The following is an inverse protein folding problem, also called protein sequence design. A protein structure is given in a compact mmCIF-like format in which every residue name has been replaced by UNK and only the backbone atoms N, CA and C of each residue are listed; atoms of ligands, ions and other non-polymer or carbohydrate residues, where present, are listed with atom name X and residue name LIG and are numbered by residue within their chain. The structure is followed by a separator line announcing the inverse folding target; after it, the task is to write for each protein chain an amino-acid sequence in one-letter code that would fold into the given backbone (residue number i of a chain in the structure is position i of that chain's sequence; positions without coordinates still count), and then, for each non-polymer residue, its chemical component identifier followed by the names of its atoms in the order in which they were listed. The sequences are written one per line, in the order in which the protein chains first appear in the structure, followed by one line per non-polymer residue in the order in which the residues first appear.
data_IF_071896164248
#
_entry.id   IF_071896164248
#
_cell.length_a   1.000
_cell.length_b   1.000
_cell.length_c   1.000
_cell.angle_alpha   90.00
_cell.angle_beta   90.00
_cell.angle_gamma   90.00
#
_symmetry.space_group_name_H-M   'P 1'
#
loop_
_entity.id
_entity.type
_entity.pdbx_description
1 polymer ?
#
# COMPACT_ATOMS: atom_id res chain seq x y z
N UNK A 1 -8.77 -2.17 -15.92
CA UNK A 1 -8.73 -3.69 -15.26
C UNK A 1 -8.55 -3.25 -13.77
N UNK A 2 -9.71 -3.69 -13.07
CA UNK A 2 -10.29 -3.41 -11.39
C UNK A 2 -9.37 -4.24 -10.66
N UNK A 3 -7.94 -3.79 -10.16
CA UNK A 3 -7.49 -4.46 -9.07
C UNK A 3 -7.44 -4.18 -7.68
N UNK A 4 -8.68 -5.25 -7.04
CA UNK A 4 -8.93 -4.50 -5.42
C UNK A 4 -6.91 -4.69 -4.53
N UNK A 5 -6.81 -4.23 -4.23
CA UNK A 5 -5.47 -4.42 -2.95
C UNK A 5 -5.91 -3.95 -1.79
N UNK A 6 -5.76 -4.41 -0.72
CA UNK A 6 -6.03 -4.42 0.96
C UNK A 6 -4.51 -4.25 1.71
N UNK A 7 -4.29 -3.61 2.11
CA UNK A 7 -2.77 -3.26 3.15
C UNK A 7 -3.51 -4.69 4.00
N UNK A 8 -2.72 -5.27 4.14
CA UNK A 8 -2.67 -6.62 5.19
C UNK A 8 -1.36 -5.84 6.76
N UNK A 9 -0.59 -5.62 6.28
CA UNK A 9 0.51 -5.19 7.18
C UNK A 9 1.57 -4.31 6.38
N UNK A 10 2.03 -3.33 7.62
CA UNK A 10 2.87 -2.22 7.65
C UNK A 10 3.79 -1.84 8.55
N UNK A 11 4.99 -1.65 7.63
CA UNK A 11 6.07 -1.79 8.64
C UNK A 11 7.00 -1.10 7.88
N UNK A 12 7.97 -0.09 8.85
CA UNK A 12 9.09 0.49 8.38
C UNK A 12 9.83 -0.54 6.93
N UNK A 13 10.37 -0.01 6.07
CA UNK A 13 11.08 -0.78 5.24
C UNK A 13 10.26 -1.78 4.42
N UNK A 14 8.73 -2.38 4.67
CA UNK A 14 8.08 -3.66 4.67
C UNK A 14 6.57 -3.19 4.04
N UNK A 15 5.99 -3.70 3.20
CA UNK A 15 4.18 -3.28 3.49
C UNK A 15 4.06 -4.87 2.44
N UNK A 16 3.11 -5.59 3.61
CA UNK A 16 2.38 -6.35 2.68
C UNK A 16 0.95 -5.92 2.33
N UNK A 17 1.01 -6.01 0.97
CA UNK A 17 -0.65 -5.99 -0.04
C UNK A 17 -1.15 -7.54 -0.07
N UNK A 18 -2.76 -7.30 0.18
CA UNK A 18 -3.45 -8.72 -0.13
C UNK A 18 -3.80 -8.29 -1.52
N UNK A 19 -3.88 -8.99 -2.46
CA UNK A 19 -4.49 -8.95 -3.54
C UNK A 19 -5.44 -10.24 -4.26
N UNK A 20 -6.47 -9.95 -4.16
CA UNK A 20 -7.52 -11.21 -4.52
C UNK A 20 -7.06 -11.68 -5.73
N UNK A 21 -7.26 -10.63 -7.03
CA UNK A 21 -6.95 -11.40 -8.10
C UNK A 21 -6.06 -11.92 -8.87
N UNK A 22 -4.82 -11.90 -7.51
CA UNK A 22 -3.24 -12.11 -8.28
C UNK A 22 -3.45 -13.67 -8.21
N UNK A 23 -4.44 -14.77 -7.67
CA UNK A 23 -4.26 -16.17 -7.84
C UNK A 23 -4.94 -17.11 -8.88
N UNK A 24 -5.73 -15.41 -9.62
CA UNK A 24 -6.51 -15.56 -11.27
C UNK A 24 -6.05 -15.30 -12.29
N UNK A 25 -4.79 -14.31 -11.98
CA UNK A 25 -4.69 -13.03 -13.23
C UNK A 25 -3.07 -12.53 -12.80
N UNK A 26 -2.02 -14.23 -13.31
CA UNK A 26 -0.65 -13.86 -13.15
C UNK A 26 -0.27 -12.65 -13.53
N UNK A 27 -0.42 -11.77 -14.73
CA UNK A 27 -0.30 -10.69 -14.94
C UNK A 27 -0.24 -9.28 -14.44
N UNK A 28 -1.36 -9.70 -13.54
CA UNK A 28 -1.75 -8.12 -12.40
C UNK A 28 0.04 -8.60 -11.35
N UNK A 29 0.21 -9.66 -11.30
CA UNK A 29 1.43 -9.66 -10.59
C UNK A 29 2.38 -9.30 -11.01
N UNK A 30 3.07 -9.21 -12.06
CA UNK A 30 3.85 -8.98 -13.18
C UNK A 30 3.81 -7.42 -13.51
N UNK A 31 2.50 -6.86 -13.25
CA UNK A 31 2.67 -5.63 -13.58
C UNK A 31 2.69 -4.56 -12.03
N UNK A 32 2.28 -4.98 -11.30
CA UNK A 32 2.38 -4.40 -9.55
C UNK A 32 3.69 -4.54 -9.63
N UNK A 33 4.68 -5.63 -9.55
CA UNK A 33 6.39 -5.28 -9.22
C UNK A 33 7.21 -4.51 -10.66
N UNK A 34 6.54 -4.26 -11.57
CA UNK A 34 7.52 -3.35 -12.55
C UNK A 34 6.85 -1.82 -12.50
N UNK A 35 5.52 -1.82 -11.58
CA UNK A 35 4.98 -0.48 -10.65
C UNK A 35 5.76 -0.40 -9.62
N UNK A 36 6.07 -1.14 -8.62
CA UNK A 36 6.75 -1.14 -7.81
C UNK A 36 8.18 -0.57 -7.66
N UNK A 37 8.88 -1.67 -8.52
CA UNK A 37 10.31 -1.45 -8.60
C UNK A 37 10.72 0.00 -9.47
N UNK A 38 9.75 0.74 -10.28
CA UNK A 38 9.65 2.23 -10.55
C UNK A 38 9.42 3.11 -9.49
N UNK A 39 9.27 3.29 -8.32
CA UNK A 39 9.22 4.15 -7.35
C UNK A 39 10.20 4.02 -6.74
N UNK A 40 11.10 5.16 -6.75
CA UNK A 40 12.39 5.60 -5.73
C UNK A 40 12.22 5.18 -4.25
N UNK A 41 13.15 4.45 -3.76
CA UNK A 41 13.69 3.49 -2.70
C UNK A 41 13.09 2.18 -2.69
N UNK A 42 11.75 1.73 -3.80
CA UNK A 42 11.83 0.46 -3.37
C UNK A 42 12.91 -0.28 -4.01
N UNK A 43 13.33 -1.54 -2.92
CA UNK A 43 14.35 -2.31 -3.14
C UNK A 43 13.99 -3.62 -3.66
N UNK A 44 12.60 -3.81 -3.22
CA UNK A 44 12.22 -5.55 -4.25
C UNK A 44 10.34 -5.38 -3.77
N UNK A 45 9.97 -6.55 -4.76
CA UNK A 45 9.05 -6.65 -4.65
C UNK A 45 8.80 -7.98 -4.84
N UNK A 46 7.97 -9.17 -4.30
CA UNK A 46 8.07 -10.52 -4.03
C UNK A 46 6.48 -10.86 -4.29
N UNK A 47 6.40 -11.52 -4.82
CA UNK A 47 4.74 -12.23 -4.96
C UNK A 47 4.33 -13.44 -4.27
N UNK A 48 3.03 -13.72 -3.81
CA UNK A 48 2.94 -15.26 -3.34
C UNK A 48 1.19 -15.39 -3.46
N UNK A 49 1.54 -15.68 -4.86
CA UNK A 49 0.36 -16.08 -5.56
C UNK A 49 -0.31 -17.06 -4.93
N UNK A 50 -0.12 -18.08 -4.25
CA UNK A 50 -0.67 -19.37 -3.08
C UNK A 50 -1.19 -18.84 -1.74
N UNK A 51 -1.29 -17.37 -1.74
CA UNK A 51 -1.71 -16.94 -0.40
C UNK A 51 -2.33 -15.45 -1.20
N UNK A 52 -2.30 -15.01 -2.12
CA UNK A 52 -2.67 -13.56 -2.93
C UNK A 52 -2.03 -12.65 -2.07
N UNK A 53 -0.96 -12.71 -1.99
CA UNK A 53 0.06 -11.77 -0.96
C UNK A 53 1.22 -10.82 -1.51
N UNK A 54 1.20 -9.73 -1.27
CA UNK A 54 2.40 -8.72 -2.27
C UNK A 54 3.29 -8.70 -1.15
N UNK A 55 4.58 -8.64 -1.20
CA UNK A 55 5.73 -7.98 -0.18
C UNK A 55 6.54 -7.07 -1.06
N UNK A 56 6.34 -5.78 -0.78
CA UNK A 56 7.13 -4.56 -0.72
C UNK A 56 8.64 -4.12 -0.18
N UNK A 57 9.30 -4.65 -0.44
CA UNK A 57 10.60 -4.16 0.80
C UNK A 57 11.10 -2.25 -0.40
N UNK A 58 10.85 -1.72 0.69
CA UNK A 58 11.59 -0.30 0.72
C UNK A 58 12.47 0.22 1.65
N UNK A 59 13.44 0.93 0.97
CA UNK A 59 14.26 1.83 2.39
C UNK A 59 13.49 3.22 2.79
N UNK A 60 13.80 2.68 4.07
CA UNK A 60 13.00 4.03 4.96
C UNK A 60 13.56 5.63 4.81
N UNK A 61 14.79 5.86 4.67
CA UNK A 61 15.85 6.78 4.13
C UNK A 61 14.96 7.34 2.84
N UNK A 62 14.68 6.44 2.12
CA UNK A 62 14.48 7.39 0.73
C UNK A 62 13.12 7.25 0.61
N UNK A 63 12.02 6.22 0.61
CA UNK A 63 10.82 6.27 0.63
C UNK A 63 9.80 6.01 1.95
N UNK A 64 9.22 6.30 2.19
CA UNK A 64 7.91 6.47 3.09
C UNK A 64 6.87 5.13 2.85
N UNK A 65 6.65 4.43 3.32
CA UNK A 65 5.44 3.52 3.32
C UNK A 65 3.72 4.80 2.53
N UNK A 66 3.68 5.49 3.26
CA UNK A 66 2.59 6.69 2.62
C UNK A 66 2.88 7.29 1.23
N UNK A 67 4.20 7.27 1.26
CA UNK A 67 4.46 7.56 -0.75
C UNK A 67 4.03 6.53 -1.26
N UNK A 68 4.27 5.28 -1.03
CA UNK A 68 4.04 3.78 -1.56
C UNK A 68 2.44 3.44 -1.83
N UNK A 69 1.65 3.96 -0.77
CA UNK A 69 0.45 3.82 -0.56
C UNK A 69 -0.29 5.01 -1.39
N UNK A 70 0.18 6.23 -1.48
CA UNK A 70 -0.14 6.93 -1.94
C UNK A 70 0.00 7.09 -3.77
N UNK A 71 1.20 6.57 -4.02
CA UNK A 71 1.36 5.79 -5.57
C UNK A 71 -0.03 5.16 -5.70
N UNK A 72 -0.36 4.09 -4.92
CA UNK A 72 -1.26 3.38 -5.30
C UNK A 72 -2.58 4.27 -5.55
N UNK A 73 -2.54 4.86 -4.85
CA UNK A 73 -4.59 5.46 -4.58
C UNK A 73 -4.30 6.58 -5.80
N UNK A 74 -3.18 6.76 -6.21
CA UNK A 74 -3.47 7.85 -6.95
C UNK A 74 -3.41 7.64 -8.54
N UNK A 75 -2.94 6.13 -8.62
CA UNK A 75 -3.15 5.44 -9.94
C UNK A 75 -4.78 4.49 -9.89
N UNK A 76 -5.78 4.25 -8.70
CA UNK A 76 -6.76 3.68 -8.02
C UNK A 76 -7.69 5.11 -8.65
N UNK A 77 -7.58 6.71 -8.00
CA UNK A 77 -8.15 7.21 -8.19
C UNK A 77 -8.05 8.16 -10.09
N UNK A 78 -7.45 7.88 -10.97
CA UNK A 78 -7.65 7.52 -12.48
C UNK A 78 -8.73 7.10 -12.99
N UNK A 79 -9.94 6.21 -12.58
CA UNK A 79 -11.12 6.65 -12.76
C UNK A 79 -11.60 7.97 -12.65
N UNK A 80 -11.67 8.78 -13.46
CA UNK A 80 -12.32 10.28 -13.44
C UNK A 80 -13.49 10.19 -13.60
N UNK A 81 -14.13 9.96 -11.91
CA UNK A 81 -15.76 10.96 -11.24
C UNK A 81 -14.54 12.39 -11.36
N UNK A 82 -15.39 13.00 -12.57
CA UNK A 82 -15.25 14.56 -12.52
C UNK A 82 -16.40 15.15 -12.00
N UNK A 83 -16.13 16.00 -11.37
CA UNK A 83 -17.34 16.66 -10.55
C UNK A 83 -16.57 16.84 -9.17
N UNK A 84 -16.27 17.23 -8.40
CA UNK A 84 -15.64 18.64 -8.55
C UNK A 84 -15.13 19.60 -7.27
N UNK A 85 -14.79 20.35 -6.82
CA UNK A 85 -14.26 21.27 -6.36
C UNK A 85 -13.73 20.50 -4.69
N UNK A 86 -12.89 21.53 -4.03
CA UNK A 86 -12.04 22.61 -4.62
C UNK A 86 -10.77 22.95 -3.47
N UNK A 87 -9.38 23.11 -4.12
CA UNK A 87 -8.08 22.92 -3.20
C UNK A 87 -8.27 24.39 -2.30
N UNK A 88 -8.24 24.08 -0.59
CA UNK A 88 -7.96 24.40 -0.05
C UNK A 88 -7.11 23.66 1.62
N UNK A 89 -5.99 24.02 1.77
CA UNK A 89 -5.59 23.72 3.46
C UNK A 89 -4.80 24.97 3.50
N UNK A 90 -4.68 25.26 4.78
CA UNK A 90 -4.53 24.15 5.97
C UNK A 90 -5.45 24.26 6.85
N UNK A 91 -5.80 24.50 8.14
CA UNK A 91 -4.35 23.69 8.91
C UNK A 91 -4.79 23.04 10.36
N UNK A 92 -3.73 22.68 10.87
CA UNK A 92 -3.76 22.19 12.32
C UNK A 92 -5.25 21.60 12.90
N UNK A 93 -5.35 20.37 13.52
CA UNK A 93 -6.12 19.43 14.24
C UNK A 93 -5.80 18.60 14.99
N UNK A 94 -5.14 17.88 15.62
CA UNK A 94 -5.07 16.94 16.94
C UNK A 94 -6.37 15.42 16.64
N UNK A 95 -6.12 14.66 16.08
CA UNK A 95 -6.53 13.22 16.48
C UNK A 95 -6.95 11.90 15.56
N UNK A 96 -5.88 11.38 14.65
CA UNK A 96 -6.09 10.56 14.01
C UNK A 96 -5.93 9.21 15.38
N UNK A 97 -6.84 8.90 15.84
CA UNK A 97 -7.36 7.61 16.79
C UNK A 97 -6.79 6.32 15.98
N UNK A 98 -5.57 6.09 16.36
CA UNK A 98 -5.07 4.53 15.85
C UNK A 98 -5.62 3.58 16.82
N UNK A 99 -6.47 2.86 16.67
CA UNK A 99 -6.41 1.52 17.54
C UNK A 99 -5.19 0.22 16.89
N UNK A 100 -4.22 0.39 17.30
CA UNK A 100 -3.08 0.16 17.66
C UNK A 100 -1.77 -0.21 18.74
N UNK A 101 -2.64 -0.47 19.67
CA UNK A 101 -1.83 -1.10 21.36
C UNK A 101 -2.87 -1.54 22.20
N UNK A 102 -2.97 -3.06 22.16
CA UNK A 102 -3.08 -3.55 23.28
C UNK A 102 -2.17 -5.04 23.15
N UNK A 103 -1.02 -5.17 23.26
CA UNK A 103 -0.18 -6.50 23.44
C UNK A 103 0.05 -6.24 24.89
N UNK A 104 -0.52 -6.95 26.04
CA UNK A 104 -0.36 -7.78 26.89
C UNK A 104 -0.26 -9.19 27.37
N UNK A 105 1.02 -9.81 27.08
CA UNK A 105 1.45 -10.75 27.84
C UNK A 105 0.61 -11.95 28.74
N UNK A 106 0.35 -13.08 28.24
CA UNK A 106 0.14 -13.85 29.12
C UNK A 106 1.21 -14.43 30.21
N UNK A 107 1.44 -14.47 31.22
CA UNK A 107 1.96 -14.65 32.18
C UNK A 107 1.41 -15.53 33.07
N UNK A 108 1.69 -16.74 33.50
CA UNK A 108 0.94 -17.68 33.95
C UNK A 108 0.29 -17.45 35.59
#
# INVERSE_FOLDING_TARGET
MNVTCQVAHAATGRIRLQVASIATQPDIGQFLVGFFLRVHGVTGVQIRPATGSVVITFDPALCTQETILNALRSRVVQRPALTGETSEAPETGSAISYPYLESEVVHT
#
